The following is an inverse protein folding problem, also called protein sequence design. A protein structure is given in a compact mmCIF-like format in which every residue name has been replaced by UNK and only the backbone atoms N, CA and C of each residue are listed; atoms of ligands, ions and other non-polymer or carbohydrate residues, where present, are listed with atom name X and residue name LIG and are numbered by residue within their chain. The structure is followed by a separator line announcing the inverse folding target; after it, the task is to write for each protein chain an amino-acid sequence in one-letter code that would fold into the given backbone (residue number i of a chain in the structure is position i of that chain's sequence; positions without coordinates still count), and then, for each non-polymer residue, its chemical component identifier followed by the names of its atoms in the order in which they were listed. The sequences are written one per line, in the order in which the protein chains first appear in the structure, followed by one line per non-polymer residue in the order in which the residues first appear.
data_IF_172266197891
#
_entry.id   IF_172266197891
#
_cell.length_a   1.000
_cell.length_b   1.000
_cell.length_c   1.000
_cell.angle_alpha   90.00
_cell.angle_beta   90.00
_cell.angle_gamma   90.00
#
_symmetry.space_group_name_H-M   'P 1'
#
loop_
_entity.id
_entity.type
_entity.pdbx_description
1 polymer ?
#
# COMPACT_ATOMS: atom_id res chain seq x y z
N UNK A 1 -56.46 37.07 3.95
CA UNK A 1 -55.04 38.03 4.06
C UNK A 1 -54.44 37.99 3.07
N UNK A 2 -54.08 38.91 1.79
CA UNK A 2 -52.95 38.88 0.92
C UNK A 2 -52.29 38.36 0.46
N UNK A 3 -51.70 38.24 -1.28
CA UNK A 3 -51.91 39.08 -2.03
C UNK A 3 -51.60 38.45 -3.33
N UNK A 4 -52.34 38.61 -4.46
CA UNK A 4 -51.80 39.16 -5.91
C UNK A 4 -50.82 38.32 -6.48
N UNK A 5 -50.51 37.88 -7.59
CA UNK A 5 -49.22 37.39 -8.66
C UNK A 5 -49.09 38.81 -9.67
N UNK A 6 -48.61 39.06 -10.14
CA UNK A 6 -47.74 39.73 -11.61
C UNK A 6 -47.77 40.33 -11.82
N UNK A 7 -46.22 40.64 -12.16
CA UNK A 7 -45.76 41.31 -13.55
C UNK A 7 -44.12 41.79 -13.99
N UNK A 8 -44.00 41.32 -15.63
CA UNK A 8 -43.02 40.96 -16.01
C UNK A 8 -42.41 42.55 -17.02
N UNK A 9 -41.20 42.49 -16.97
CA UNK A 9 -40.57 43.34 -18.07
C UNK A 9 -38.90 42.58 -17.85
N UNK A 10 -39.17 42.77 -19.70
CA UNK A 10 -37.79 42.31 -20.30
C UNK A 10 -37.10 43.52 -21.17
N UNK A 11 -35.80 43.51 -20.43
CA UNK A 11 -34.75 44.85 -21.76
C UNK A 11 -33.65 43.79 -22.13
N UNK A 12 -33.17 44.12 -23.40
CA UNK A 12 -32.27 43.04 -24.16
C UNK A 12 -31.21 44.02 -24.99
N UNK A 13 -30.15 43.58 -24.56
CA UNK A 13 -29.11 44.16 -25.87
C UNK A 13 -27.82 43.30 -25.68
N UNK A 14 -27.46 43.25 -27.59
CA UNK A 14 -27.44 42.35 -28.12
C UNK A 14 -25.59 41.65 -28.20
N UNK A 15 -25.10 40.80 -28.27
CA UNK A 15 -23.99 40.33 -29.63
C UNK A 15 -22.76 41.09 -29.41
N UNK A 16 -21.70 40.07 -29.23
CA UNK A 16 -20.40 39.52 -29.92
C UNK A 16 -19.71 39.17 -29.24
N UNK A 17 -19.62 37.74 -30.32
CA UNK A 17 -18.25 36.82 -30.70
C UNK A 17 -17.12 36.65 -31.55
N UNK A 18 -16.49 36.91 -31.41
CA UNK A 18 -15.48 36.50 -32.31
C UNK A 18 -14.84 34.86 -32.41
N UNK A 19 -14.78 34.15 -32.87
CA UNK A 19 -14.43 32.51 -33.16
C UNK A 19 -13.04 33.08 -33.35
N UNK A 20 -11.60 32.40 -32.79
CA UNK A 20 -10.46 31.58 -33.25
C UNK A 20 -10.04 30.55 -32.48
N UNK A 21 -9.76 29.40 -33.02
CA UNK A 21 -8.91 28.91 -32.98
C UNK A 21 -8.11 28.59 -34.67
N UNK A 22 -7.08 28.30 -34.59
CA UNK A 22 -6.22 26.84 -34.00
C UNK A 22 -4.14 27.12 -33.78
N UNK A 23 -4.15 26.51 -32.67
CA UNK A 23 -2.83 25.81 -33.16
C UNK A 23 -2.63 24.21 -32.70
N UNK A 24 -2.25 23.29 -33.22
CA UNK A 24 -1.31 22.35 -33.00
C UNK A 24 0.04 22.51 -32.24
N UNK A 25 0.31 22.03 -31.27
CA UNK A 25 1.91 22.54 -31.26
C UNK A 25 2.29 20.69 -31.24
N UNK A 26 3.39 20.25 -31.90
CA UNK A 26 3.75 19.21 -31.68
C UNK A 26 5.08 19.02 -30.48
N UNK A 27 5.23 17.76 -30.20
CA UNK A 27 5.97 17.56 -28.56
C UNK A 27 7.16 17.43 -28.46
N UNK A 28 7.50 18.46 -27.30
CA UNK A 28 8.71 17.58 -26.67
C UNK A 28 8.70 17.05 -25.22
N UNK A 29 9.25 15.55 -25.70
CA UNK A 29 9.39 14.24 -24.66
C UNK A 29 9.48 14.67 -23.03
N UNK A 30 10.21 16.23 -22.81
CA UNK A 30 10.77 16.17 -21.43
C UNK A 30 10.08 17.22 -21.02
N UNK A 31 9.03 18.25 -21.21
CA UNK A 31 8.62 19.17 -21.17
C UNK A 31 7.21 18.72 -19.64
N UNK A 32 6.67 17.66 -19.57
CA UNK A 32 5.58 16.91 -19.22
C UNK A 32 6.49 16.60 -17.73
N UNK A 33 7.51 16.12 -17.40
CA UNK A 33 8.01 15.40 -16.32
C UNK A 33 8.37 16.40 -15.20
N UNK A 34 9.44 17.57 -16.30
CA UNK A 34 9.65 18.63 -15.35
C UNK A 34 8.57 19.37 -14.53
N UNK A 35 7.69 19.37 -15.01
CA UNK A 35 5.57 20.02 -14.44
C UNK A 35 5.04 19.15 -14.00
N UNK A 36 5.41 17.98 -13.57
CA UNK A 36 4.70 16.67 -12.70
C UNK A 36 4.95 17.07 -11.15
N UNK A 37 3.51 16.81 -10.32
CA UNK A 37 3.28 17.13 -9.20
C UNK A 37 4.38 16.85 -8.40
N UNK A 38 4.93 15.22 -8.10
CA UNK A 38 5.74 14.82 -7.61
C UNK A 38 7.44 16.15 -8.00
N UNK A 39 8.18 16.41 -8.64
CA UNK A 39 9.00 17.38 -9.30
C UNK A 39 8.72 18.45 -8.41
N UNK A 40 7.11 18.90 -8.58
CA UNK A 40 6.98 20.62 -8.05
C UNK A 40 6.61 19.98 -6.10
N UNK A 41 6.36 19.26 -6.34
CA UNK A 41 6.52 19.29 -4.34
C UNK A 41 7.71 19.27 -4.02
N UNK A 42 8.97 18.46 -4.41
CA UNK A 42 10.08 18.38 -4.29
C UNK A 42 10.78 19.70 -4.27
N UNK A 43 10.48 20.45 -5.11
CA UNK A 43 10.98 22.08 -5.33
C UNK A 43 10.26 22.64 -3.91
N UNK A 44 9.24 22.45 -3.83
CA UNK A 44 8.13 23.08 -3.09
C UNK A 44 8.71 22.99 -1.45
N UNK A 45 8.88 21.88 -1.34
CA UNK A 45 9.65 21.26 -0.03
C UNK A 45 11.02 21.89 0.65
N UNK A 46 11.37 21.51 -0.23
CA UNK A 46 12.97 22.23 -0.95
C UNK A 46 13.22 23.76 -0.18
N UNK A 47 11.85 24.68 -0.49
CA UNK A 47 11.65 25.75 -0.08
C UNK A 47 10.99 25.76 0.86
N UNK A 48 10.08 25.38 1.50
CA UNK A 48 10.01 25.41 2.61
C UNK A 48 10.55 24.62 3.91
N UNK A 49 11.52 23.74 3.85
CA UNK A 49 12.69 23.35 4.28
C UNK A 49 13.68 24.30 4.92
N UNK A 50 13.98 24.97 3.69
CA UNK A 50 15.28 25.55 4.13
C UNK A 50 14.64 27.24 4.35
N UNK A 51 13.13 27.65 4.23
CA UNK A 51 12.69 28.74 4.90
C UNK A 51 13.28 29.61 6.27
N UNK A 52 13.00 30.36 6.32
CA UNK A 52 12.69 30.94 7.80
C UNK A 52 11.66 30.72 8.67
N UNK A 53 11.79 30.22 10.05
CA UNK A 53 10.84 29.48 10.62
C UNK A 53 9.97 27.76 9.80
N UNK A 54 10.58 27.43 8.98
CA UNK A 54 9.65 26.33 8.05
C UNK A 54 8.22 26.95 7.88
N UNK A 55 8.67 28.05 7.35
CA UNK A 55 7.31 28.82 6.70
C UNK A 55 7.11 29.08 5.55
N UNK A 56 6.24 29.00 4.55
CA UNK A 56 6.35 29.44 2.86
C UNK A 56 4.93 30.27 2.78
N UNK A 57 5.37 31.70 2.25
CA UNK A 57 3.83 32.50 1.09
C UNK A 57 3.76 31.38 0.38
N UNK A 58 2.48 31.56 -0.04
CA UNK A 58 1.38 30.63 -1.41
C UNK A 58 1.66 31.06 -2.54
N UNK A 59 2.01 33.17 -2.53
CA UNK A 59 1.84 33.80 -3.73
C UNK A 59 3.28 33.86 -3.64
N UNK A 60 4.26 33.44 -2.76
CA UNK A 60 5.62 33.22 -2.86
C UNK A 60 6.41 32.43 -4.04
N UNK A 61 5.64 31.53 -3.23
CA UNK A 61 5.99 29.35 -3.74
C UNK A 61 5.19 29.76 -5.38
N UNK A 62 4.10 30.31 -5.64
CA UNK A 62 4.17 30.43 -6.73
C UNK A 62 5.10 31.71 -8.14
N UNK A 63 5.54 32.78 -7.67
CA UNK A 63 6.31 33.32 -8.34
C UNK A 63 7.66 32.35 -8.39
N UNK A 64 8.07 31.73 -7.37
CA UNK A 64 9.77 30.57 -7.48
C UNK A 64 9.43 29.48 -8.23
N UNK A 65 7.93 28.83 -8.07
CA UNK A 65 7.99 27.35 -8.68
C UNK A 65 7.86 27.55 -10.18
N UNK A 66 7.22 29.03 -10.69
CA UNK A 66 6.54 29.35 -11.50
C UNK A 66 5.16 28.81 -12.17
N UNK A 67 4.66 28.27 -11.28
CA UNK A 67 3.40 27.46 -11.79
C UNK A 67 1.88 28.20 -11.20
N UNK A 68 0.92 28.06 -11.47
CA UNK A 68 -0.72 28.54 -10.94
C UNK A 68 -0.89 28.04 -9.89
N UNK A 69 -1.25 29.51 -8.94
CA UNK A 69 -1.56 29.00 -7.41
C UNK A 69 -2.45 27.81 -7.42
N UNK A 70 -3.24 27.14 -8.70
CA UNK A 70 -4.00 25.63 -8.28
C UNK A 70 -2.90 24.27 -7.82
N UNK A 71 -1.90 24.54 -8.72
CA UNK A 71 -1.00 23.83 -8.54
C UNK A 71 -0.15 23.57 -7.04
N UNK A 72 -0.13 25.00 -6.25
CA UNK A 72 -0.20 24.80 -4.68
C UNK A 72 -0.72 24.36 -4.05
N UNK A 73 -1.91 24.89 -4.03
CA UNK A 73 -2.62 23.92 -3.58
C UNK A 73 -3.17 22.36 -3.76
N UNK A 74 -2.61 21.89 -5.21
CA UNK A 74 -2.53 20.45 -5.59
C UNK A 74 -1.50 19.39 -4.27
N UNK A 75 -0.79 20.07 -4.17
CA UNK A 75 0.60 20.20 -3.33
C UNK A 75 0.05 20.63 -1.64
N UNK A 76 -0.38 21.91 -1.98
CA UNK A 76 -0.70 21.70 0.19
C UNK A 76 -2.03 20.89 0.67
N UNK A 77 -2.92 20.77 -0.31
CA UNK A 77 -4.11 19.64 -0.14
C UNK A 77 -3.57 18.29 0.46
N UNK A 78 -2.72 17.59 -0.15
CA UNK A 78 -1.69 16.17 -0.04
C UNK A 78 -1.35 16.28 0.94
N UNK A 79 -0.27 17.56 1.06
CA UNK A 79 0.62 17.48 2.66
C UNK A 79 -0.12 17.99 3.82
N UNK A 80 -1.26 18.27 3.78
CA UNK A 80 -2.09 19.12 4.78
C UNK A 80 -2.90 17.41 4.79
N UNK A 81 -3.86 16.67 4.19
CA UNK A 81 -4.35 15.64 4.29
C UNK A 81 -3.06 14.59 5.20
N UNK A 82 -2.23 14.47 4.72
CA UNK A 82 -1.08 13.48 5.52
C UNK A 82 -0.71 13.92 6.80
N UNK A 83 -0.77 15.11 7.07
CA UNK A 83 -0.71 16.13 8.26
C UNK A 83 0.93 16.63 8.33
N UNK A 84 1.38 16.74 7.34
CA UNK A 84 3.10 17.52 7.45
C UNK A 84 3.08 18.77 7.75
N UNK A 85 1.63 19.91 7.13
CA UNK A 85 1.58 21.05 6.44
C UNK A 85 0.72 21.69 7.61
N UNK A 86 0.66 22.75 8.27
CA UNK A 86 -0.78 23.15 8.62
C UNK A 86 -0.49 25.03 8.05
N UNK A 87 -2.00 25.20 8.17
CA UNK A 87 -2.21 26.38 7.68
C UNK A 87 -1.74 27.63 8.84
N UNK A 88 -0.81 28.29 8.92
CA UNK A 88 -0.42 29.51 10.26
C UNK A 88 -1.24 30.30 9.64
N UNK A 89 -1.62 31.14 8.76
CA UNK A 89 -2.05 32.67 7.90
C UNK A 89 -3.00 32.34 6.63
N UNK A 90 -3.78 33.33 6.56
CA UNK A 90 -4.38 33.23 4.76
C UNK A 90 -3.19 33.56 4.74
N UNK A 91 -2.61 32.79 3.19
CA UNK A 91 -1.81 32.65 2.43
C UNK A 91 -0.34 32.13 3.00
N UNK A 92 -0.05 31.65 4.12
CA UNK A 92 1.00 31.09 4.71
C UNK A 92 0.77 29.43 5.29
N UNK A 93 1.57 28.89 4.81
CA UNK A 93 1.54 27.60 5.53
C UNK A 93 3.00 27.26 6.17
N UNK A 94 2.92 26.32 7.28
CA UNK A 94 4.23 25.57 8.05
C UNK A 94 4.25 24.27 8.09
N UNK A 95 5.91 23.76 8.19
CA UNK A 95 6.04 22.29 8.19
C UNK A 95 5.84 22.38 9.79
N UNK A 96 4.89 20.81 9.77
CA UNK A 96 4.96 20.51 10.91
C UNK A 96 5.50 18.98 10.70
N UNK A 97 5.53 18.47 9.82
CA UNK A 97 6.30 17.52 9.91
C UNK A 97 7.50 16.67 10.88
N UNK A 98 7.64 17.61 11.43
CA UNK A 98 9.21 17.28 12.97
C UNK A 98 8.55 17.81 13.70
N UNK A 99 7.36 17.48 14.09
CA UNK A 99 6.72 17.20 15.30
C UNK A 99 7.58 16.17 15.96
N UNK A 100 7.74 16.57 17.24
CA UNK A 100 8.43 15.10 18.14
C UNK A 100 7.47 14.64 18.64
N UNK A 101 6.06 14.74 17.86
CA UNK A 101 4.75 13.53 18.17
C UNK A 101 5.11 12.70 16.93
N UNK A 102 5.33 13.11 15.74
CA UNK A 102 5.55 12.20 14.83
C UNK A 102 6.71 11.23 14.68
N UNK A 103 8.02 11.72 15.94
CA UNK A 103 9.01 11.13 15.55
C UNK A 103 8.90 9.94 17.00
N UNK A 104 8.32 10.03 17.96
CA UNK A 104 8.28 8.99 19.20
C UNK A 104 7.00 7.90 18.86
N UNK A 105 6.31 8.54 17.73
CA UNK A 105 5.14 7.45 17.34
C UNK A 105 6.19 6.74 16.01
N UNK A 106 7.20 7.41 15.16
CA UNK A 106 8.01 6.73 14.49
C UNK A 106 8.98 5.69 15.32
N UNK A 107 9.56 6.03 16.46
CA UNK A 107 10.33 4.96 17.29
C UNK A 107 9.79 4.17 17.63
N UNK A 108 8.58 4.30 18.71
CA UNK A 108 7.54 3.52 18.56
C UNK A 108 7.15 2.33 17.68
N UNK A 109 6.74 2.35 16.27
CA UNK A 109 6.30 1.13 15.41
C UNK A 109 7.93 0.72 15.01
N UNK A 110 8.98 1.31 14.85
CA UNK A 110 10.33 1.07 14.35
C UNK A 110 10.51 -0.14 15.80
N UNK A 111 10.23 0.08 17.17
CA UNK A 111 10.61 -1.05 18.28
C UNK A 111 9.25 -1.68 18.29
N UNK A 112 8.47 -1.81 18.18
CA UNK A 112 7.37 -2.88 17.81
C UNK A 112 7.67 -3.88 16.49
N UNK A 113 8.38 -3.02 15.95
CA UNK A 113 8.60 -4.00 14.05
C UNK A 113 10.13 -4.65 14.60
N UNK A 114 10.71 -4.09 15.42
CA UNK A 114 11.93 -4.92 15.57
C UNK A 114 11.78 -6.20 16.88
N UNK A 115 11.00 -5.83 17.81
CA UNK A 115 9.96 -6.80 18.76
C UNK A 115 9.50 -8.20 18.19
N UNK A 116 8.94 -7.87 16.59
CA UNK A 116 8.26 -9.29 16.41
C UNK A 116 9.47 -9.94 15.95
N UNK A 117 10.12 -9.27 14.96
CA UNK A 117 11.08 -9.60 14.38
C UNK A 117 12.30 -10.85 15.39
N UNK A 118 12.30 -10.09 16.45
CA UNK A 118 12.97 -10.94 17.81
C UNK A 118 12.05 -12.34 18.00
N UNK A 119 10.87 -11.48 18.54
CA UNK A 119 10.10 -13.34 18.69
C UNK A 119 9.69 -14.02 17.73
N UNK A 120 9.63 -13.57 16.58
CA UNK A 120 9.85 -14.67 14.99
C UNK A 120 10.89 -15.52 15.10
N UNK A 121 12.02 -14.88 15.25
CA UNK A 121 13.51 -15.49 14.83
C UNK A 121 13.85 -16.33 16.23
N UNK A 122 12.88 -16.11 17.66
CA UNK A 122 13.27 -16.61 18.91
C UNK A 122 12.03 -17.94 18.37
N UNK A 123 10.81 -17.72 18.51
CA UNK A 123 10.36 -19.04 18.21
C UNK A 123 10.49 -19.98 17.16
N UNK A 124 10.97 -19.68 15.67
CA UNK A 124 11.56 -20.49 14.69
C UNK A 124 13.24 -21.56 15.42
N UNK A 125 13.86 -20.38 16.51
CA UNK A 125 15.03 -21.31 17.13
C UNK A 125 14.15 -22.34 18.26
N UNK A 126 13.66 -21.91 18.45
CA UNK A 126 13.07 -23.17 20.13
C UNK A 126 12.33 -23.80 18.87
N UNK A 127 11.23 -23.82 17.93
CA UNK A 127 11.01 -24.88 17.10
C UNK A 127 12.18 -26.10 17.04
N UNK A 128 12.88 -25.28 16.23
CA UNK A 128 14.70 -26.06 15.55
C UNK A 128 14.94 -26.85 16.84
N UNK A 129 15.01 -26.28 17.60
CA UNK A 129 15.63 -26.68 19.02
C UNK A 129 15.21 -28.38 19.40
N UNK A 130 13.76 -28.30 19.91
CA UNK A 130 12.83 -28.98 20.01
C UNK A 130 12.56 -30.28 19.03
N UNK A 131 12.37 -29.61 18.04
CA UNK A 131 12.64 -30.91 16.95
C UNK A 131 13.61 -31.54 16.89
N UNK A 132 14.90 -31.03 16.97
CA UNK A 132 16.55 -31.26 16.88
C UNK A 132 16.49 -32.40 18.31
N UNK A 133 16.42 -31.80 19.61
CA UNK A 133 16.35 -32.65 20.47
C UNK A 133 15.53 -33.83 21.11
N UNK A 134 14.22 -33.74 20.57
CA UNK A 134 13.03 -34.77 20.25
C UNK A 134 12.99 -35.63 19.03
N UNK A 135 13.96 -35.36 18.32
CA UNK A 135 13.89 -36.27 16.71
C UNK A 135 13.12 -37.66 16.94
N UNK A 136 13.69 -38.34 18.17
CA UNK A 136 13.36 -39.67 18.00
C UNK A 136 11.84 -40.45 18.91
N UNK A 137 11.25 -38.97 19.03
CA UNK A 137 9.84 -38.65 19.61
C UNK A 137 8.64 -38.28 18.69
N UNK A 138 9.27 -37.53 17.94
CA UNK A 138 8.55 -36.62 16.54
C UNK A 138 7.85 -37.61 15.67
N UNK A 139 7.22 -38.38 16.11
CA UNK A 139 6.19 -39.52 15.26
C UNK A 139 4.84 -39.68 15.75
N UNK A 140 4.29 -39.84 15.04
CA UNK A 140 2.79 -39.86 15.30
C UNK A 140 2.22 -41.54 15.10
N UNK A 141 1.62 -41.98 16.36
CA UNK A 141 1.08 -43.45 15.68
C UNK A 141 -0.47 -43.43 14.65
N UNK A 142 -0.97 -44.74 14.39
CA UNK A 142 -1.85 -44.57 13.02
C UNK A 142 -2.98 -44.37 14.69
N UNK A 143 -3.11 -44.95 15.83
CA UNK A 143 -3.97 -45.11 16.51
C UNK A 143 -4.84 -43.10 16.58
N UNK A 144 -3.77 -42.57 16.33
CA UNK A 144 -3.70 -40.81 16.75
C UNK A 144 -4.67 -40.73 15.60
N UNK A 145 -4.02 -40.45 14.71
CA UNK A 145 -4.52 -40.38 13.32
C UNK A 145 -6.19 -41.22 13.07
N UNK A 146 -6.65 -42.56 13.47
CA UNK A 146 -7.66 -42.66 12.94
C UNK A 146 -9.04 -42.08 14.01
N UNK A 147 -8.43 -41.51 15.23
CA UNK A 147 -9.18 -40.48 16.23
C UNK A 147 -9.64 -39.46 15.41
N UNK A 148 -8.69 -39.05 14.75
CA UNK A 148 -9.07 -38.14 14.22
C UNK A 148 -9.94 -37.88 13.09
N UNK A 149 -10.00 -39.17 12.13
CA UNK A 149 -10.73 -38.65 11.35
C UNK A 149 -11.73 -39.85 10.97
N UNK A 150 -11.72 -41.03 12.16
CA UNK A 150 -12.73 -42.06 11.86
C UNK A 150 -11.95 -43.44 10.86
N UNK A 151 -12.66 -44.34 10.82
CA UNK A 151 -11.98 -45.69 10.79
C UNK A 151 -12.37 -46.10 9.06
N UNK A 152 -13.06 -45.20 8.68
CA UNK A 152 -13.85 -45.45 7.34
C UNK A 152 -13.18 -45.07 6.22
N UNK A 153 -11.87 -44.35 6.58
CA UNK A 153 -11.12 -43.55 4.86
C UNK A 153 -9.17 -44.31 4.97
N UNK A 154 -9.13 -44.76 3.56
CA UNK A 154 -8.17 -44.52 3.23
C UNK A 154 -7.20 -43.23 3.54
N UNK A 155 -5.73 -43.71 4.51
CA UNK A 155 -4.72 -42.93 4.40
C UNK A 155 -3.49 -43.06 4.21
N UNK A 156 -3.15 -41.97 3.00
CA UNK A 156 -1.66 -42.10 2.94
C UNK A 156 -0.94 -41.05 3.58
N UNK A 157 0.26 -41.50 3.78
CA UNK A 157 1.64 -40.62 4.30
C UNK A 157 1.99 -40.42 3.78
N UNK A 158 2.27 -39.62 3.29
CA UNK A 158 3.44 -38.67 2.31
C UNK A 158 4.93 -38.03 3.24
N UNK A 159 6.16 -38.14 3.01
CA UNK A 159 7.29 -37.88 3.74
C UNK A 159 8.15 -37.95 2.30
N UNK A 160 8.56 -36.34 2.05
CA UNK A 160 9.07 -35.68 0.78
C UNK A 160 10.16 -34.74 1.97
N UNK A 161 11.65 -34.24 0.89
CA UNK A 161 12.24 -33.25 1.31
C UNK A 161 12.04 -32.26 1.24
N UNK A 162 12.31 -31.31 1.82
CA UNK A 162 12.24 -29.76 1.70
C UNK A 162 12.18 -29.08 -0.07
N UNK A 163 10.86 -28.49 -0.07
CA UNK A 163 11.02 -27.76 -1.81
C UNK A 163 10.18 -28.72 -2.67
N UNK A 164 9.74 -30.00 -2.12
CA UNK A 164 8.83 -30.80 -2.98
C UNK A 164 7.57 -30.27 -3.23
N UNK A 165 7.13 -30.18 -4.54
CA UNK A 165 5.91 -29.60 -5.08
C UNK A 165 4.85 -30.62 -4.77
N UNK A 166 4.04 -30.80 -4.81
CA UNK A 166 2.73 -31.17 -4.52
C UNK A 166 1.61 -30.27 -5.62
N UNK A 167 1.02 -31.17 -6.38
CA UNK A 167 -0.02 -30.38 -7.31
C UNK A 167 -0.88 -31.42 -7.44
N UNK A 168 -2.29 -30.96 -7.44
CA UNK A 168 -3.14 -31.84 -7.51
C UNK A 168 -4.26 -31.09 -8.59
N UNK A 169 -4.57 -32.54 -9.74
CA UNK A 169 -4.61 -32.40 -10.91
C UNK A 169 -6.43 -33.08 -10.99
N UNK A 170 -7.27 -31.92 -11.30
CA UNK A 170 -8.48 -32.87 -11.48
C UNK A 170 -9.27 -32.93 -12.52
N UNK A 171 -9.11 -34.59 -13.53
CA UNK A 171 -9.13 -34.72 -14.44
C UNK A 171 -10.74 -34.77 -15.32
N UNK A 172 -11.79 -35.28 -13.63
CA UNK A 172 -13.03 -35.11 -13.96
C UNK A 172 -13.21 -34.73 -12.27
N UNK A 173 -15.06 -34.74 -12.36
CA UNK A 173 -15.08 -34.55 -10.56
C UNK A 173 -15.24 -36.07 -10.19
N UNK A 174 -14.75 -37.01 -10.90
CA UNK A 174 -14.59 -38.69 -9.77
C UNK A 174 -13.66 -38.71 -10.51
N UNK A 175 -12.65 -37.78 -10.97
CA UNK A 175 -10.85 -38.43 -11.10
C UNK A 175 -10.10 -37.02 -10.58
N UNK A 176 -8.97 -37.34 -9.49
CA UNK A 176 -8.40 -36.62 -8.93
C UNK A 176 -6.71 -37.60 -8.93
N UNK A 177 -6.16 -36.67 -9.31
CA UNK A 177 -4.69 -37.28 -9.64
C UNK A 177 -3.50 -36.11 -8.34
N UNK A 178 -2.50 -36.88 -7.76
CA UNK A 178 -1.84 -36.34 -6.93
C UNK A 178 -0.25 -36.46 -7.58
N UNK A 179 0.35 -35.06 -8.31
CA UNK A 179 1.83 -35.07 -8.54
C UNK A 179 2.41 -34.83 -7.55
N UNK A 180 3.31 -35.67 -7.28
CA UNK A 180 4.70 -34.96 -5.82
C UNK A 180 5.86 -35.33 -7.05
N UNK A 181 6.60 -34.01 -7.18
CA UNK A 181 8.17 -34.25 -7.74
C UNK A 181 8.84 -33.13 -6.38
N UNK A 182 10.41 -33.85 -6.67
CA UNK A 182 11.24 -33.39 -6.16
C UNK A 182 12.18 -33.28 -6.56
N UNK A 183 13.29 -32.42 -6.45
CA UNK A 183 14.48 -32.24 -7.02
C UNK A 183 15.79 -32.62 -6.16
N UNK A 184 15.45 -32.92 -5.09
CA UNK A 184 16.58 -32.94 -3.60
C UNK A 184 16.56 -34.08 -3.04
N UNK A 185 15.32 -35.08 -2.99
CA UNK A 185 15.54 -36.60 -2.87
C UNK A 185 14.30 -37.48 -2.78
N UNK A 186 14.28 -38.43 -2.42
CA UNK A 186 13.53 -39.43 -2.43
C UNK A 186 11.83 -39.25 -1.88
N UNK A 187 10.73 -39.59 -2.23
CA UNK A 187 9.49 -39.26 -1.87
C UNK A 187 9.33 -40.64 -1.15
N UNK A 188 8.66 -40.75 0.12
CA UNK A 188 8.53 -42.02 1.10
C UNK A 188 6.49 -41.76 0.91
N UNK A 189 6.19 -42.82 0.35
CA UNK A 189 4.68 -42.87 0.26
C UNK A 189 4.35 -44.02 1.19
N UNK A 190 3.33 -43.92 2.56
CA UNK A 190 2.63 -45.04 3.32
C UNK A 190 1.56 -44.82 3.15
N UNK A 191 0.56 -46.27 2.67
CA UNK A 191 -0.50 -46.57 2.64
C UNK A 191 -0.98 -47.61 3.76
N UNK A 192 -2.10 -46.61 4.21
CA UNK A 192 -2.66 -47.32 5.59
C UNK A 192 -4.50 -47.80 5.20
N UNK A 193 -4.96 -49.11 4.73
CA UNK A 193 -6.27 -49.34 5.07
C UNK A 193 -6.91 -50.27 6.06
N UNK A 194 -7.46 -50.05 6.77
CA UNK A 194 -8.66 -51.00 7.81
C UNK A 194 -9.21 -51.83 6.84
#
# INVERSE_FOLDING_TARGET
MNSSQKKRSEESSEVSSPSSTPKKGVGTPGGRQEHSLGVLTQKFLDLLLNSDEKTIDLNQAVHILGVPKRRIYDITNVLEGVGLVEKKLKNRIQWVGDSLENSEILDLFQSQEANLDFWTREMERKIDDLLETNKDLAYLTLEDLQNLHGTQKTMIAIRSPPGTSVEVVSASPQEQEVNLHSETGEILVHFFSQ
#
